data_IF_947341074524
#
_entry.id   IF_947341074524
#
_cell.length_a   1.000
_cell.length_b   1.000
_cell.length_c   1.000
_cell.angle_alpha   90.00
_cell.angle_beta   90.00
_cell.angle_gamma   90.00
#
_symmetry.space_group_name_H-M   'P 1'
#
loop_
_entity.id
_entity.type
_entity.pdbx_description
1 polymer ?
2 non-polymer ?
3 non-polymer ?
4 non-polymer ?
5 water ?
#
# COMPACT_ATOMS: atom_id res chain seq x y z
N UNK A 12 -1.98 19.50 -26.52
CA UNK A 12 -2.98 20.29 -25.73
C UNK A 12 -3.38 19.54 -24.45
N UNK A 13 -3.70 18.25 -24.56
CA UNK A 13 -3.87 17.36 -23.37
C UNK A 13 -2.59 16.56 -23.22
N UNK A 14 -2.00 16.59 -22.02
CA UNK A 14 -0.66 16.01 -21.76
C UNK A 14 -0.74 14.59 -21.18
N UNK A 15 -1.83 14.17 -20.55
CA UNK A 15 -1.88 12.86 -19.84
C UNK A 15 -1.48 11.72 -20.82
N UNK A 16 -0.61 10.82 -20.40
CA UNK A 16 -0.28 9.65 -21.24
C UNK A 16 0.77 9.93 -22.30
N UNK A 17 1.40 11.11 -22.34
CA UNK A 17 2.32 11.55 -23.43
C UNK A 17 3.72 11.82 -22.89
N UNK A 18 4.71 11.73 -23.76
CA UNK A 18 6.10 12.22 -23.49
C UNK A 18 6.17 13.75 -23.50
N UNK A 19 5.34 14.45 -24.25
CA UNK A 19 5.30 15.95 -24.23
C UNK A 19 5.08 16.46 -22.80
N UNK A 20 4.17 15.82 -22.07
CA UNK A 20 3.82 16.16 -20.68
C UNK A 20 5.00 15.99 -19.75
N UNK A 21 5.81 14.98 -19.99
CA UNK A 21 7.01 14.62 -19.19
C UNK A 21 8.08 15.71 -19.27
N UNK A 22 8.24 16.39 -20.41
CA UNK A 22 9.26 17.45 -20.61
C UNK A 22 8.79 18.80 -20.06
N UNK A 23 7.53 18.99 -19.63
CA UNK A 23 7.06 20.26 -19.02
C UNK A 23 7.74 20.46 -17.67
N UNK A 24 7.78 21.72 -17.20
CA UNK A 24 8.24 22.04 -15.83
C UNK A 24 7.32 21.39 -14.80
N UNK A 25 7.86 21.00 -13.65
CA UNK A 25 7.07 20.54 -12.49
C UNK A 25 6.02 21.59 -12.11
N UNK A 26 4.80 21.13 -11.82
CA UNK A 26 3.69 21.95 -11.25
C UNK A 26 3.73 21.94 -9.72
N UNK A 27 4.60 21.13 -9.10
CA UNK A 27 4.65 20.93 -7.62
C UNK A 27 5.38 22.10 -6.95
N UNK A 28 4.93 22.44 -5.74
CA UNK A 28 5.55 23.44 -4.82
C UNK A 28 6.46 22.72 -3.83
N UNK A 29 7.10 23.48 -2.94
CA UNK A 29 8.06 23.00 -1.91
C UNK A 29 7.41 22.02 -0.92
N UNK A 30 6.13 22.22 -0.61
CA UNK A 30 5.35 21.37 0.35
C UNK A 30 5.27 19.95 -0.22
N UNK A 31 4.85 19.80 -1.48
CA UNK A 31 4.74 18.52 -2.19
C UNK A 31 6.14 17.89 -2.35
N UNK A 32 7.15 18.67 -2.73
CA UNK A 32 8.56 18.17 -2.92
C UNK A 32 9.09 17.70 -1.57
N UNK A 33 8.88 18.45 -0.48
CA UNK A 33 9.25 18.07 0.88
C UNK A 33 8.59 16.78 1.35
N UNK A 34 7.29 16.62 1.08
CA UNK A 34 6.53 15.38 1.38
C UNK A 34 7.17 14.18 0.66
N UNK A 35 7.58 14.31 -0.61
CA UNK A 35 8.23 13.22 -1.41
C UNK A 35 9.57 12.83 -0.80
N UNK A 36 10.39 13.81 -0.40
CA UNK A 36 11.69 13.59 0.29
C UNK A 36 11.48 12.83 1.61
N UNK A 37 10.53 13.28 2.41
CA UNK A 37 10.18 12.71 3.74
C UNK A 37 9.75 11.25 3.58
N UNK A 38 8.87 11.01 2.63
CA UNK A 38 8.35 9.64 2.33
C UNK A 38 9.50 8.74 1.85
N UNK A 39 10.35 9.22 0.94
CA UNK A 39 11.51 8.45 0.41
C UNK A 39 12.45 8.06 1.56
N UNK A 40 12.76 9.00 2.47
CA UNK A 40 13.70 8.76 3.61
C UNK A 40 13.12 7.68 4.54
N UNK A 41 11.84 7.80 4.92
CA UNK A 41 11.14 6.84 5.81
C UNK A 41 11.10 5.45 5.14
N UNK A 42 10.77 5.37 3.85
CA UNK A 42 10.69 4.08 3.12
C UNK A 42 12.07 3.45 3.04
N UNK A 43 13.11 4.23 2.78
CA UNK A 43 14.50 3.74 2.70
C UNK A 43 14.94 3.17 4.06
N UNK A 44 14.65 3.89 5.15
CA UNK A 44 14.96 3.45 6.55
C UNK A 44 14.23 2.14 6.78
N UNK A 45 12.93 2.07 6.51
CA UNK A 45 12.10 0.86 6.74
C UNK A 45 12.68 -0.30 5.92
N UNK A 46 13.11 -0.05 4.68
CA UNK A 46 13.67 -1.07 3.78
C UNK A 46 14.94 -1.67 4.41
N UNK A 47 15.85 -0.83 4.90
CA UNK A 47 17.13 -1.29 5.52
C UNK A 47 16.84 -2.05 6.82
N UNK A 48 15.93 -1.54 7.64
CA UNK A 48 15.48 -2.20 8.88
C UNK A 48 14.88 -3.58 8.57
N UNK A 49 13.92 -3.66 7.66
CA UNK A 49 13.25 -4.93 7.29
C UNK A 49 14.23 -5.88 6.62
N UNK A 50 15.22 -5.37 5.89
CA UNK A 50 16.34 -6.12 5.31
C UNK A 50 17.18 -6.79 6.39
N UNK A 51 17.53 -6.03 7.42
CA UNK A 51 18.26 -6.51 8.62
C UNK A 51 17.41 -7.59 9.32
N UNK A 52 16.11 -7.36 9.58
CA UNK A 52 15.22 -8.37 10.21
C UNK A 52 15.16 -9.65 9.36
N UNK A 53 15.10 -9.52 8.04
CA UNK A 53 15.07 -10.65 7.09
C UNK A 53 16.37 -11.47 7.22
N UNK A 54 17.52 -10.82 7.23
CA UNK A 54 18.85 -11.47 7.32
C UNK A 54 19.00 -12.25 8.64
N UNK A 55 18.64 -11.65 9.77
CA UNK A 55 18.93 -12.15 11.15
C UNK A 55 17.81 -13.04 11.71
N UNK A 56 16.61 -13.06 11.10
CA UNK A 56 15.43 -13.86 11.57
C UNK A 56 15.82 -15.34 11.66
N UNK A 57 15.52 -16.00 12.79
CA UNK A 57 15.69 -17.47 12.94
C UNK A 57 14.32 -18.16 13.04
N UNK A 58 13.22 -17.44 12.79
CA UNK A 58 11.84 -17.97 12.87
C UNK A 58 11.29 -17.98 14.30
N UNK A 59 10.05 -18.49 14.50
CA UNK A 59 9.47 -18.64 15.84
C UNK A 59 10.26 -19.60 16.76
N UNK A 60 10.78 -20.71 16.25
CA UNK A 60 11.70 -21.65 16.96
C UNK A 60 12.99 -20.96 17.44
N UNK A 61 13.51 -19.98 16.69
CA UNK A 61 14.80 -19.27 16.85
C UNK A 61 16.01 -20.20 16.56
N UNK A 62 15.83 -21.29 15.79
CA UNK A 62 16.89 -22.31 15.49
C UNK A 62 17.10 -22.54 13.98
N UNK A 63 16.46 -21.77 13.07
CA UNK A 63 16.54 -21.93 11.59
C UNK A 63 17.36 -20.75 11.04
N UNK A 64 18.60 -20.96 10.61
CA UNK A 64 19.45 -19.92 9.97
C UNK A 64 18.84 -19.56 8.60
N UNK A 65 18.73 -18.25 8.31
CA UNK A 65 18.11 -17.68 7.07
C UNK A 65 16.67 -18.19 6.91
N UNK A 66 15.90 -18.19 8.00
CA UNK A 66 14.45 -18.54 8.04
C UNK A 66 13.66 -17.79 6.94
N UNK A 67 13.85 -16.47 6.85
CA UNK A 67 13.10 -15.59 5.91
C UNK A 67 13.53 -15.90 4.46
N UNK A 68 14.78 -16.35 4.27
CA UNK A 68 15.32 -16.88 3.01
C UNK A 68 14.60 -18.11 2.50
N UNK A 69 14.14 -19.01 3.36
CA UNK A 69 13.39 -20.24 2.95
C UNK A 69 11.88 -19.99 3.02
N UNK A 70 11.38 -19.23 4.00
CA UNK A 70 9.94 -18.83 4.09
C UNK A 70 9.85 -17.40 3.57
N UNK A 71 9.80 -17.21 2.26
CA UNK A 71 9.96 -15.88 1.61
C UNK A 71 8.69 -15.01 1.72
N UNK A 72 7.55 -15.56 2.16
CA UNK A 72 6.33 -14.80 2.54
C UNK A 72 6.67 -13.76 3.63
N UNK A 73 7.59 -14.06 4.55
CA UNK A 73 8.15 -13.12 5.58
C UNK A 73 8.78 -11.84 4.97
N UNK A 74 9.30 -11.88 3.74
CA UNK A 74 9.92 -10.72 3.04
C UNK A 74 8.89 -9.84 2.32
N UNK A 75 7.59 -10.09 2.41
CA UNK A 75 6.58 -9.30 1.66
C UNK A 75 6.58 -7.84 2.09
N UNK A 76 6.61 -7.54 3.39
CA UNK A 76 6.68 -6.16 3.94
C UNK A 76 7.96 -5.48 3.44
N UNK A 77 9.09 -6.20 3.42
CA UNK A 77 10.38 -5.69 2.88
C UNK A 77 10.18 -5.27 1.41
N UNK A 78 9.60 -6.13 0.58
CA UNK A 78 9.41 -5.84 -0.87
C UNK A 78 8.37 -4.77 -1.12
N UNK A 79 7.33 -4.67 -0.30
CA UNK A 79 6.40 -3.52 -0.36
C UNK A 79 7.21 -2.22 -0.15
N UNK A 80 8.01 -2.15 0.91
CA UNK A 80 8.78 -0.92 1.24
C UNK A 80 9.84 -0.62 0.18
N UNK A 81 10.47 -1.65 -0.38
CA UNK A 81 11.53 -1.55 -1.38
C UNK A 81 10.96 -0.96 -2.69
N UNK A 82 9.85 -1.51 -3.18
CA UNK A 82 9.18 -0.99 -4.40
C UNK A 82 8.58 0.39 -4.17
N UNK A 83 8.00 0.68 -3.01
CA UNK A 83 7.53 2.06 -2.72
C UNK A 83 8.71 3.04 -2.71
N UNK A 84 9.84 2.66 -2.11
CA UNK A 84 11.11 3.44 -2.10
C UNK A 84 11.54 3.71 -3.56
N UNK A 85 11.51 2.71 -4.44
CA UNK A 85 11.90 2.90 -5.87
C UNK A 85 10.98 3.93 -6.52
N UNK A 86 9.68 3.82 -6.30
CA UNK A 86 8.68 4.78 -6.82
C UNK A 86 8.97 6.22 -6.34
N UNK A 87 9.24 6.40 -5.06
CA UNK A 87 9.57 7.75 -4.49
C UNK A 87 10.96 8.23 -4.91
N UNK A 88 11.91 7.33 -5.17
CA UNK A 88 13.20 7.73 -5.80
C UNK A 88 12.93 8.44 -7.14
N UNK A 89 12.00 7.89 -7.94
CA UNK A 89 11.57 8.47 -9.21
C UNK A 89 10.97 9.86 -9.06
N UNK A 90 10.11 10.04 -8.07
CA UNK A 90 9.46 11.35 -7.75
C UNK A 90 10.50 12.40 -7.36
N UNK A 91 11.50 12.06 -6.53
CA UNK A 91 12.54 13.05 -6.10
C UNK A 91 13.53 13.31 -7.25
N UNK A 92 13.86 12.35 -8.11
CA UNK A 92 14.70 12.61 -9.32
C UNK A 92 13.96 13.63 -10.22
N UNK A 93 12.66 13.41 -10.46
CA UNK A 93 11.82 14.29 -11.30
C UNK A 93 11.70 15.67 -10.66
N UNK A 94 11.47 15.73 -9.34
CA UNK A 94 11.39 17.03 -8.60
C UNK A 94 12.69 17.82 -8.68
N UNK A 95 13.84 17.17 -8.51
CA UNK A 95 15.17 17.84 -8.46
C UNK A 95 15.57 18.29 -9.87
N UNK A 96 15.31 17.48 -10.91
CA UNK A 96 15.47 17.92 -12.33
C UNK A 96 14.45 19.03 -12.65
N UNK A 97 13.29 19.04 -12.00
CA UNK A 97 12.25 20.05 -12.13
C UNK A 97 11.33 19.79 -13.31
N UNK A 98 11.10 18.53 -13.71
CA UNK A 98 10.16 18.16 -14.79
C UNK A 98 8.89 17.56 -14.20
N UNK A 99 7.84 17.63 -14.98
CA UNK A 99 6.49 17.14 -14.70
C UNK A 99 6.50 15.60 -14.65
N UNK A 100 5.94 15.05 -13.59
CA UNK A 100 5.91 13.59 -13.32
C UNK A 100 4.48 13.12 -13.05
N UNK A 101 3.45 13.96 -13.19
CA UNK A 101 2.06 13.60 -12.88
C UNK A 101 1.36 13.06 -14.12
N UNK A 102 1.26 11.73 -14.23
CA UNK A 102 0.45 11.02 -15.25
C UNK A 102 0.96 11.35 -16.66
N UNK A 103 2.26 11.35 -16.84
CA UNK A 103 2.96 11.65 -18.11
C UNK A 103 4.14 10.71 -18.20
N UNK A 104 4.72 10.63 -19.40
CA UNK A 104 5.84 9.72 -19.65
C UNK A 104 5.35 8.28 -19.82
N UNK A 105 6.24 7.27 -19.74
CA UNK A 105 5.85 5.89 -19.99
C UNK A 105 5.03 5.27 -18.86
N UNK A 106 4.00 4.50 -19.21
CA UNK A 106 3.18 3.73 -18.27
C UNK A 106 3.94 2.43 -17.94
N UNK A 107 4.43 2.29 -16.71
CA UNK A 107 5.20 1.12 -16.20
C UNK A 107 4.57 0.72 -14.87
N UNK A 108 4.11 -0.52 -14.74
CA UNK A 108 3.57 -1.05 -13.46
C UNK A 108 4.72 -1.07 -12.44
N UNK A 109 4.42 -0.65 -11.21
CA UNK A 109 5.37 -0.50 -10.11
C UNK A 109 6.05 0.85 -10.11
N UNK A 110 5.78 1.73 -11.09
CA UNK A 110 6.38 3.07 -11.13
C UNK A 110 5.30 4.14 -10.99
N UNK A 111 5.54 5.16 -10.18
CA UNK A 111 4.50 6.11 -9.72
C UNK A 111 4.47 7.42 -10.49
N UNK A 112 4.99 7.51 -11.73
CA UNK A 112 4.67 8.64 -12.64
C UNK A 112 3.17 8.61 -12.98
N UNK A 113 2.49 7.45 -13.04
CA UNK A 113 0.99 7.36 -13.11
C UNK A 113 0.51 7.06 -11.71
N UNK A 114 -0.38 7.88 -11.18
CA UNK A 114 -0.95 7.64 -9.83
C UNK A 114 -1.62 6.27 -9.81
N UNK A 115 -1.31 5.49 -8.78
CA UNK A 115 -1.79 4.11 -8.52
C UNK A 115 -1.06 3.05 -9.36
N UNK A 116 -0.21 3.38 -10.35
CA UNK A 116 0.56 2.38 -11.12
C UNK A 116 1.63 1.74 -10.23
N UNK A 117 2.23 2.48 -9.30
CA UNK A 117 3.15 1.93 -8.27
C UNK A 117 2.40 0.95 -7.35
N UNK A 118 1.24 1.34 -6.83
CA UNK A 118 0.37 0.55 -5.92
C UNK A 118 -0.11 -0.75 -6.56
N UNK A 119 -0.34 -0.78 -7.88
CA UNK A 119 -0.71 -2.03 -8.62
C UNK A 119 0.31 -3.15 -8.33
N UNK A 120 1.58 -2.83 -8.09
CA UNK A 120 2.59 -3.84 -7.67
C UNK A 120 2.52 -4.08 -6.16
N UNK A 121 2.54 -3.04 -5.32
CA UNK A 121 2.77 -3.15 -3.85
C UNK A 121 1.48 -3.51 -3.10
N UNK A 122 0.31 -2.99 -3.48
CA UNK A 122 -0.93 -3.24 -2.69
C UNK A 122 -1.33 -4.71 -2.68
N UNK A 123 -1.31 -5.45 -3.81
CA UNK A 123 -1.64 -6.90 -3.78
C UNK A 123 -0.73 -7.70 -2.82
N UNK A 124 0.58 -7.40 -2.82
CA UNK A 124 1.60 -7.96 -1.87
C UNK A 124 1.22 -7.62 -0.42
N UNK A 125 0.80 -6.39 -0.20
CA UNK A 125 0.44 -5.94 1.15
C UNK A 125 -0.83 -6.65 1.63
N UNK A 126 -1.86 -6.82 0.80
CA UNK A 126 -3.11 -7.54 1.22
C UNK A 126 -2.79 -9.04 1.44
N UNK A 127 -1.97 -9.63 0.58
CA UNK A 127 -1.50 -11.02 0.73
C UNK A 127 -0.85 -11.15 2.13
N UNK A 128 0.09 -10.27 2.44
CA UNK A 128 0.85 -10.27 3.71
C UNK A 128 -0.09 -10.14 4.91
N UNK A 129 -1.03 -9.19 4.90
CA UNK A 129 -2.04 -8.97 5.99
C UNK A 129 -2.78 -10.27 6.27
N UNK A 130 -3.39 -10.87 5.24
CA UNK A 130 -4.20 -12.09 5.35
C UNK A 130 -3.32 -13.28 5.73
N UNK A 131 -2.08 -13.36 5.24
CA UNK A 131 -1.10 -14.40 5.62
C UNK A 131 -0.80 -14.35 7.14
N UNK A 132 -0.76 -13.19 7.79
CA UNK A 132 -0.53 -13.07 9.27
C UNK A 132 -1.59 -13.87 10.07
N UNK A 133 -2.84 -13.91 9.61
CA UNK A 133 -3.96 -14.69 10.23
C UNK A 133 -4.16 -16.06 9.56
N UNK A 134 -3.28 -16.51 8.66
CA UNK A 134 -3.41 -17.75 7.82
C UNK A 134 -4.82 -17.78 7.18
N UNK A 135 -5.30 -16.61 6.75
CA UNK A 135 -6.70 -16.42 6.29
C UNK A 135 -6.87 -17.08 4.92
N UNK A 136 -8.05 -17.65 4.58
CA UNK A 136 -8.32 -18.09 3.20
C UNK A 136 -8.53 -16.88 2.27
N UNK A 137 -8.50 -17.11 0.95
CA UNK A 137 -8.77 -16.12 -0.14
C UNK A 137 -7.65 -15.07 -0.22
N UNK A 138 -6.39 -15.46 -0.08
CA UNK A 138 -5.25 -14.50 -0.02
C UNK A 138 -4.88 -14.05 -1.42
N UNK A 139 -4.69 -15.01 -2.33
CA UNK A 139 -4.43 -14.75 -3.77
C UNK A 139 -5.66 -14.05 -4.38
N UNK A 140 -6.87 -14.51 -4.07
CA UNK A 140 -8.15 -13.94 -4.57
C UNK A 140 -8.28 -12.45 -4.18
N UNK A 141 -7.93 -12.08 -2.94
CA UNK A 141 -7.95 -10.67 -2.45
C UNK A 141 -6.84 -9.85 -3.13
N UNK A 142 -5.67 -10.41 -3.38
CA UNK A 142 -4.58 -9.76 -4.14
C UNK A 142 -5.05 -9.43 -5.57
N UNK A 143 -5.74 -10.36 -6.24
CA UNK A 143 -6.29 -10.21 -7.61
C UNK A 143 -7.31 -9.06 -7.63
N UNK A 144 -8.21 -9.01 -6.68
CA UNK A 144 -9.29 -7.97 -6.64
C UNK A 144 -8.64 -6.60 -6.38
N UNK A 145 -7.67 -6.52 -5.47
CA UNK A 145 -6.96 -5.27 -5.16
C UNK A 145 -6.22 -4.79 -6.43
N UNK A 146 -5.59 -5.70 -7.16
CA UNK A 146 -4.96 -5.38 -8.46
C UNK A 146 -5.99 -4.70 -9.39
N UNK A 147 -7.20 -5.24 -9.51
CA UNK A 147 -8.27 -4.69 -10.37
C UNK A 147 -8.75 -3.33 -9.85
N UNK A 148 -8.88 -3.16 -8.53
CA UNK A 148 -9.30 -1.86 -7.94
C UNK A 148 -8.24 -0.82 -8.31
N UNK A 149 -6.95 -1.15 -8.23
CA UNK A 149 -5.89 -0.15 -8.49
C UNK A 149 -5.88 0.13 -9.99
N UNK A 150 -6.07 -0.88 -10.86
CA UNK A 150 -6.26 -0.66 -12.32
C UNK A 150 -7.39 0.36 -12.56
N UNK A 151 -8.50 0.22 -11.85
CA UNK A 151 -9.67 1.13 -11.94
C UNK A 151 -9.23 2.58 -11.66
N UNK A 152 -8.40 2.77 -10.63
CA UNK A 152 -7.87 4.07 -10.25
C UNK A 152 -6.95 4.66 -11.33
N UNK A 153 -6.09 3.85 -11.92
CA UNK A 153 -5.24 4.25 -13.07
C UNK A 153 -6.12 4.74 -14.21
N UNK A 154 -7.13 3.97 -14.59
CA UNK A 154 -8.00 4.36 -15.73
C UNK A 154 -8.78 5.63 -15.39
N UNK A 155 -9.24 5.80 -14.15
CA UNK A 155 -9.91 7.06 -13.74
C UNK A 155 -8.96 8.27 -13.88
N UNK A 156 -7.63 8.13 -13.68
CA UNK A 156 -6.65 9.23 -13.90
C UNK A 156 -6.65 9.69 -15.36
N UNK A 157 -6.62 8.77 -16.33
CA UNK A 157 -6.61 9.09 -17.79
C UNK A 157 -7.86 9.91 -18.15
N UNK A 158 -9.03 9.47 -17.72
CA UNK A 158 -10.27 10.26 -17.93
C UNK A 158 -10.28 11.58 -17.16
N UNK A 159 -9.85 11.62 -15.90
CA UNK A 159 -9.87 12.86 -15.07
C UNK A 159 -8.97 13.95 -15.67
N UNK A 160 -7.82 13.58 -16.22
CA UNK A 160 -6.73 14.51 -16.66
C UNK A 160 -6.79 14.78 -18.16
N UNK A 161 -7.60 14.04 -18.93
CA UNK A 161 -7.66 14.15 -20.39
C UNK A 161 -8.63 15.25 -20.79
N UNK A 162 -9.09 15.14 -22.03
CA UNK A 162 -10.19 15.93 -22.65
C UNK A 162 -11.39 15.96 -21.69
N UNK A 163 -11.89 17.15 -21.28
CA UNK A 163 -13.06 17.23 -20.39
C UNK A 163 -14.38 16.67 -20.95
N UNK A 164 -14.52 16.48 -22.27
CA UNK A 164 -15.64 15.71 -22.90
C UNK A 164 -15.79 14.30 -22.29
N UNK A 165 -14.69 13.63 -21.92
CA UNK A 165 -14.65 12.24 -21.42
C UNK A 165 -14.55 12.17 -19.89
N UNK A 166 -14.62 13.29 -19.17
CA UNK A 166 -14.41 13.42 -17.69
C UNK A 166 -15.28 12.41 -16.92
N UNK A 167 -16.52 12.15 -17.33
CA UNK A 167 -17.44 11.23 -16.60
C UNK A 167 -16.95 9.77 -16.61
N UNK A 168 -16.05 9.37 -17.51
CA UNK A 168 -15.30 8.11 -17.43
C UNK A 168 -14.57 7.95 -16.11
N UNK A 169 -14.08 9.04 -15.50
CA UNK A 169 -13.34 9.02 -14.21
C UNK A 169 -14.29 8.54 -13.10
N UNK A 170 -15.54 8.99 -13.11
CA UNK A 170 -16.57 8.61 -12.10
C UNK A 170 -17.01 7.17 -12.32
N UNK A 171 -17.20 6.75 -13.57
CA UNK A 171 -17.54 5.34 -13.92
C UNK A 171 -16.48 4.42 -13.33
N UNK A 172 -15.20 4.73 -13.54
CA UNK A 172 -14.10 3.85 -13.08
C UNK A 172 -13.90 3.96 -11.55
N UNK A 173 -14.07 5.14 -10.97
CA UNK A 173 -14.00 5.31 -9.50
C UNK A 173 -15.10 4.47 -8.84
N UNK A 174 -16.32 4.56 -9.37
CA UNK A 174 -17.49 3.79 -8.94
C UNK A 174 -17.27 2.30 -9.02
N UNK A 175 -16.71 1.81 -10.13
CA UNK A 175 -16.36 0.39 -10.34
C UNK A 175 -15.38 -0.05 -9.24
N UNK A 176 -14.32 0.73 -9.03
CA UNK A 176 -13.30 0.44 -8.02
C UNK A 176 -13.90 0.42 -6.63
N UNK A 177 -14.69 1.44 -6.29
CA UNK A 177 -15.38 1.55 -4.98
C UNK A 177 -16.33 0.38 -4.75
N UNK A 178 -17.11 0.01 -5.76
CA UNK A 178 -18.03 -1.15 -5.72
C UNK A 178 -17.23 -2.38 -5.29
N UNK A 179 -16.17 -2.73 -6.02
CA UNK A 179 -15.39 -3.96 -5.76
C UNK A 179 -14.59 -3.82 -4.47
N UNK A 180 -14.19 -2.60 -4.09
CA UNK A 180 -13.50 -2.37 -2.81
C UNK A 180 -14.43 -2.69 -1.63
N UNK A 181 -15.64 -2.14 -1.64
CA UNK A 181 -16.67 -2.39 -0.58
C UNK A 181 -16.94 -3.91 -0.54
N UNK A 182 -17.16 -4.53 -1.69
CA UNK A 182 -17.35 -6.00 -1.84
C UNK A 182 -16.19 -6.75 -1.17
N UNK A 183 -14.95 -6.46 -1.56
CA UNK A 183 -13.71 -7.13 -1.13
C UNK A 183 -13.59 -7.03 0.40
N UNK A 184 -13.62 -5.81 0.95
CA UNK A 184 -13.72 -5.48 2.40
C UNK A 184 -14.79 -6.28 3.14
N UNK A 185 -16.02 -6.21 2.69
CA UNK A 185 -17.20 -6.88 3.31
C UNK A 185 -17.05 -8.41 3.29
N UNK A 186 -16.14 -8.99 2.48
CA UNK A 186 -15.74 -10.43 2.49
C UNK A 186 -14.45 -10.60 3.31
N UNK A 187 -13.40 -9.78 3.12
CA UNK A 187 -12.08 -9.80 3.87
C UNK A 187 -12.36 -9.76 5.38
N UNK A 188 -13.01 -8.70 5.88
CA UNK A 188 -13.33 -8.50 7.32
C UNK A 188 -14.10 -9.73 7.89
N UNK A 189 -15.03 -10.31 7.15
CA UNK A 189 -15.72 -11.59 7.48
C UNK A 189 -14.79 -12.83 7.46
N UNK A 190 -13.55 -12.72 6.97
CA UNK A 190 -12.47 -13.77 7.07
C UNK A 190 -11.60 -13.48 8.30
N UNK A 191 -11.00 -12.28 8.40
CA UNK A 191 -10.23 -11.77 9.58
C UNK A 191 -11.04 -12.05 10.88
N UNK A 192 -12.36 -11.75 10.86
CA UNK A 192 -13.34 -12.00 11.96
C UNK A 192 -13.38 -13.48 12.33
N UNK A 193 -13.65 -14.37 11.36
CA UNK A 193 -13.73 -15.85 11.57
C UNK A 193 -12.36 -16.43 11.98
N UNK A 194 -11.25 -15.91 11.41
CA UNK A 194 -9.88 -16.38 11.73
C UNK A 194 -9.53 -16.06 13.18
N UNK A 195 -9.81 -14.83 13.64
CA UNK A 195 -9.67 -14.45 15.07
C UNK A 195 -10.62 -15.31 15.94
N UNK A 196 -11.87 -15.51 15.52
CA UNK A 196 -12.91 -16.32 16.26
C UNK A 196 -12.37 -17.73 16.52
N UNK A 197 -11.97 -18.44 15.46
CA UNK A 197 -11.35 -19.81 15.47
C UNK A 197 -10.23 -19.88 16.51
N UNK A 198 -9.24 -18.99 16.37
CA UNK A 198 -8.03 -18.94 17.22
C UNK A 198 -8.38 -18.49 18.65
N UNK A 199 -9.42 -17.65 18.85
CA UNK A 199 -9.81 -17.10 20.17
C UNK A 199 -10.30 -18.25 21.07
N UNK A 200 -11.25 -19.05 20.59
CA UNK A 200 -11.75 -20.29 21.26
C UNK A 200 -10.60 -21.30 21.45
N UNK A 201 -9.75 -21.48 20.44
CA UNK A 201 -8.55 -22.38 20.48
C UNK A 201 -7.55 -21.89 21.55
N UNK A 202 -7.28 -20.59 21.64
CA UNK A 202 -6.31 -19.96 22.58
C UNK A 202 -6.72 -20.14 24.05
N UNK A 203 -8.03 -20.15 24.36
CA UNK A 203 -8.60 -20.21 25.75
C UNK A 203 -7.99 -19.04 26.56
N UNK A 204 -7.31 -19.29 27.71
CA UNK A 204 -6.69 -18.28 28.60
C UNK A 204 -5.15 -18.50 28.63
N UNK A 205 -4.55 -19.06 27.56
CA UNK A 205 -3.15 -19.60 27.56
C UNK A 205 -2.08 -18.49 27.59
N UNK A 206 -2.41 -17.22 27.29
CA UNK A 206 -1.45 -16.09 27.16
C UNK A 206 -1.21 -15.74 25.70
N UNK A 207 -1.26 -16.74 24.81
CA UNK A 207 -1.47 -16.57 23.34
C UNK A 207 -2.74 -15.76 23.01
N UNK A 208 -3.79 -15.82 23.86
CA UNK A 208 -5.03 -14.99 23.76
C UNK A 208 -4.69 -13.51 23.56
N UNK A 209 -3.85 -12.92 24.43
CA UNK A 209 -3.51 -11.47 24.47
C UNK A 209 -2.79 -11.06 23.16
N UNK A 210 -1.79 -11.83 22.73
CA UNK A 210 -1.07 -11.65 21.44
C UNK A 210 -2.04 -11.75 20.25
N UNK A 211 -2.98 -12.71 20.30
CA UNK A 211 -4.01 -12.92 19.24
C UNK A 211 -4.97 -11.72 19.16
N UNK A 212 -5.40 -11.15 20.30
CA UNK A 212 -6.17 -9.86 20.40
C UNK A 212 -5.43 -8.77 19.61
N UNK A 213 -4.13 -8.56 19.92
CA UNK A 213 -3.22 -7.54 19.32
C UNK A 213 -3.17 -7.73 17.79
N UNK A 214 -3.01 -8.98 17.32
CA UNK A 214 -2.85 -9.34 15.89
C UNK A 214 -4.12 -8.96 15.11
N UNK A 215 -5.31 -9.33 15.61
CA UNK A 215 -6.65 -9.00 15.04
C UNK A 215 -6.82 -7.48 14.92
N UNK A 216 -6.52 -6.72 15.98
CA UNK A 216 -6.74 -5.25 16.04
C UNK A 216 -5.78 -4.56 15.08
N UNK A 217 -4.48 -4.92 15.08
CA UNK A 217 -3.43 -4.40 14.17
C UNK A 217 -3.82 -4.63 12.71
N UNK A 218 -4.16 -5.88 12.35
CA UNK A 218 -4.56 -6.28 10.97
C UNK A 218 -5.85 -5.52 10.57
N UNK A 219 -6.82 -5.41 11.49
CA UNK A 219 -8.08 -4.64 11.27
C UNK A 219 -7.78 -3.15 11.09
N UNK A 220 -6.95 -2.55 11.95
CA UNK A 220 -6.59 -1.10 11.93
C UNK A 220 -5.91 -0.75 10.59
N UNK A 221 -4.92 -1.55 10.18
CA UNK A 221 -4.16 -1.32 8.93
C UNK A 221 -5.07 -1.55 7.72
N UNK A 222 -5.88 -2.61 7.72
CA UNK A 222 -6.94 -2.86 6.70
C UNK A 222 -7.80 -1.61 6.59
N UNK A 223 -8.39 -1.12 7.69
CA UNK A 223 -9.39 0.00 7.68
C UNK A 223 -8.75 1.32 7.23
N UNK A 224 -7.48 1.56 7.51
CA UNK A 224 -6.74 2.79 7.04
C UNK A 224 -6.65 2.84 5.50
N UNK A 225 -6.80 1.72 4.76
CA UNK A 225 -6.91 1.71 3.27
C UNK A 225 -8.11 2.50 2.74
N UNK A 226 -9.17 2.74 3.52
CA UNK A 226 -10.34 3.60 3.14
C UNK A 226 -9.85 5.05 2.90
N UNK A 227 -8.76 5.51 3.51
CA UNK A 227 -8.19 6.88 3.28
C UNK A 227 -7.93 7.15 1.79
N UNK A 228 -7.51 6.15 1.00
CA UNK A 228 -7.14 6.31 -0.43
C UNK A 228 -8.35 6.74 -1.26
N UNK A 229 -9.48 5.99 -1.30
CA UNK A 229 -10.66 6.47 -2.02
C UNK A 229 -11.26 7.74 -1.40
N UNK A 230 -11.07 7.99 -0.10
CA UNK A 230 -11.54 9.25 0.54
C UNK A 230 -10.69 10.43 0.05
N UNK A 231 -9.37 10.28 -0.03
CA UNK A 231 -8.47 11.34 -0.60
C UNK A 231 -8.89 11.61 -2.05
N UNK A 232 -9.21 10.57 -2.83
CA UNK A 232 -9.66 10.70 -4.24
C UNK A 232 -10.89 11.64 -4.29
N UNK A 233 -11.90 11.33 -3.47
CA UNK A 233 -13.16 12.12 -3.34
C UNK A 233 -12.90 13.59 -2.95
N UNK A 234 -11.99 13.91 -2.03
CA UNK A 234 -11.76 15.31 -1.56
C UNK A 234 -10.79 16.08 -2.47
N UNK A 235 -9.92 15.40 -3.24
CA UNK A 235 -8.88 16.02 -4.09
C UNK A 235 -9.54 16.57 -5.36
N UNK A 236 -8.79 17.23 -6.29
CA UNK A 236 -9.36 17.73 -7.56
C UNK A 236 -10.10 16.71 -8.45
N UNK A 237 -9.88 15.40 -8.25
CA UNK A 237 -10.65 14.32 -8.94
C UNK A 237 -12.13 14.35 -8.58
N UNK A 238 -12.47 14.65 -7.32
CA UNK A 238 -13.84 14.74 -6.82
C UNK A 238 -14.19 16.19 -6.52
N UNK A 239 -14.35 16.53 -5.24
CA UNK A 239 -14.89 17.83 -4.77
C UNK A 239 -13.88 18.98 -4.88
N UNK A 240 -12.57 18.70 -4.93
CA UNK A 240 -11.51 19.73 -5.05
C UNK A 240 -11.36 20.60 -3.80
N UNK A 241 -11.65 20.06 -2.62
CA UNK A 241 -11.45 20.75 -1.31
C UNK A 241 -9.97 20.92 -1.00
N UNK A 242 -9.10 20.02 -1.46
CA UNK A 242 -7.61 20.17 -1.45
C UNK A 242 -7.12 20.23 -2.90
N UNK A 243 -6.01 20.94 -3.11
CA UNK A 243 -5.34 21.11 -4.43
C UNK A 243 -4.41 19.92 -4.69
N UNK A 244 -3.76 19.92 -5.85
CA UNK A 244 -2.80 18.87 -6.29
C UNK A 244 -1.61 18.76 -5.33
N UNK A 245 -1.09 19.88 -4.78
CA UNK A 245 0.09 19.86 -3.88
C UNK A 245 -0.26 19.12 -2.57
N UNK A 246 -1.41 19.43 -1.96
CA UNK A 246 -1.87 18.82 -0.68
C UNK A 246 -2.28 17.36 -0.89
N UNK A 247 -2.73 17.00 -2.09
CA UNK A 247 -3.00 15.60 -2.51
C UNK A 247 -1.72 14.77 -2.46
N UNK A 248 -0.59 15.31 -2.97
CA UNK A 248 0.75 14.65 -2.88
C UNK A 248 1.12 14.44 -1.41
N UNK A 249 0.86 15.43 -0.55
CA UNK A 249 1.13 15.32 0.92
C UNK A 249 0.24 14.23 1.50
N UNK A 250 -1.07 14.22 1.21
CA UNK A 250 -2.01 13.18 1.70
C UNK A 250 -1.51 11.76 1.30
N UNK A 251 -1.02 11.57 0.07
CA UNK A 251 -0.54 10.23 -0.41
C UNK A 251 0.75 9.84 0.31
N UNK A 252 1.69 10.77 0.49
CA UNK A 252 2.92 10.55 1.31
C UNK A 252 2.59 10.06 2.72
N UNK A 253 1.64 10.71 3.40
CA UNK A 253 1.26 10.32 4.79
C UNK A 253 0.62 8.94 4.75
N UNK A 254 -0.34 8.71 3.84
CA UNK A 254 -1.05 7.40 3.70
C UNK A 254 -0.07 6.27 3.36
N UNK A 255 0.94 6.54 2.53
CA UNK A 255 2.02 5.57 2.21
C UNK A 255 2.91 5.29 3.43
N UNK A 256 3.25 6.30 4.22
CA UNK A 256 4.08 6.10 5.45
C UNK A 256 3.31 5.17 6.41
N UNK A 257 2.02 5.37 6.58
CA UNK A 257 1.17 4.56 7.50
C UNK A 257 0.98 3.17 6.89
N UNK A 258 0.51 3.08 5.64
CA UNK A 258 0.13 1.78 5.02
C UNK A 258 1.34 0.85 4.85
N UNK A 259 2.54 1.36 4.64
CA UNK A 259 3.73 0.54 4.26
C UNK A 259 4.73 0.53 5.41
N UNK A 260 5.22 1.70 5.82
CA UNK A 260 6.33 1.79 6.81
C UNK A 260 5.84 1.41 8.21
N UNK A 261 4.80 2.06 8.72
CA UNK A 261 4.25 1.81 10.08
C UNK A 261 3.77 0.37 10.19
N UNK A 262 3.11 -0.12 9.14
CA UNK A 262 2.76 -1.55 8.97
C UNK A 262 4.03 -2.42 9.08
N UNK A 263 5.06 -2.13 8.27
CA UNK A 263 6.35 -2.83 8.26
C UNK A 263 6.98 -2.90 9.65
N UNK A 264 7.04 -1.78 10.39
CA UNK A 264 7.61 -1.73 11.77
C UNK A 264 6.72 -2.50 12.75
N UNK A 265 5.40 -2.31 12.72
CA UNK A 265 4.41 -2.99 13.60
C UNK A 265 4.51 -4.52 13.48
N UNK A 266 4.54 -5.03 12.26
CA UNK A 266 4.66 -6.48 11.94
C UNK A 266 6.01 -7.02 12.46
N UNK A 267 7.11 -6.35 12.13
CA UNK A 267 8.47 -6.70 12.58
C UNK A 267 8.53 -6.82 14.12
N UNK A 268 7.88 -5.91 14.86
CA UNK A 268 7.80 -5.95 16.35
C UNK A 268 6.98 -7.16 16.80
N UNK A 269 5.82 -7.41 16.19
CA UNK A 269 4.95 -8.59 16.48
C UNK A 269 5.78 -9.88 16.35
N UNK A 270 6.51 -10.04 15.25
CA UNK A 270 7.37 -11.24 15.00
C UNK A 270 8.50 -11.34 16.04
N UNK A 271 9.06 -10.22 16.48
CA UNK A 271 10.11 -10.18 17.54
C UNK A 271 9.54 -10.74 18.86
N UNK A 272 8.30 -10.40 19.23
CA UNK A 272 7.70 -10.66 20.58
C UNK A 272 6.80 -11.90 20.60
N UNK A 273 5.79 -11.98 19.71
CA UNK A 273 4.63 -12.91 19.82
C UNK A 273 4.62 -14.02 18.73
N UNK A 274 5.69 -14.22 17.95
CA UNK A 274 5.68 -15.14 16.77
C UNK A 274 5.44 -16.58 17.25
N UNK A 275 6.26 -17.07 18.18
CA UNK A 275 6.22 -18.49 18.69
C UNK A 275 4.90 -18.76 19.43
N UNK A 276 4.45 -17.82 20.28
CA UNK A 276 3.18 -17.87 21.06
C UNK A 276 1.99 -18.30 20.18
N UNK A 277 1.91 -17.79 18.94
CA UNK A 277 0.83 -18.06 17.96
C UNK A 277 1.23 -19.10 16.88
N UNK A 278 2.52 -19.37 16.64
CA UNK A 278 2.99 -20.35 15.62
C UNK A 278 2.50 -21.79 15.90
N UNK A 279 2.22 -22.13 17.17
CA UNK A 279 1.59 -23.41 17.60
C UNK A 279 0.09 -23.46 17.26
N UNK A 280 -0.62 -22.32 17.30
CA UNK A 280 -2.09 -22.18 17.06
C UNK A 280 -2.39 -21.88 15.59
N UNK A 281 -1.60 -21.00 14.94
CA UNK A 281 -1.73 -20.65 13.49
C UNK A 281 -1.32 -21.87 12.65
X LIG B 1 -8.60 4.14 -5.63
X LIG B 1 -9.58 4.79 -6.63
X LIG B 1 -10.61 3.80 -7.16
X LIG B 1 -11.43 3.29 -6.01
X LIG B 1 -10.60 2.77 -4.88
X LIG B 1 -9.31 3.08 -4.74
X LIG B 1 -8.44 2.31 -3.81
X LIG B 1 -7.17 2.44 -3.38
X LIG B 1 -6.44 1.64 -2.41
X LIG B 1 -5.13 1.92 -2.21
X LIG B 1 -4.19 1.27 -1.36
X LIG B 1 -2.93 1.73 -1.27
X LIG B 1 -1.83 1.24 -0.44
X LIG B 1 -0.60 1.72 -0.70
X LIG B 1 0.67 1.22 -0.17
X LIG B 1 -7.53 3.52 -6.54
X LIG B 1 -8.00 5.27 -4.77
X LIG B 1 -11.41 1.98 -3.89
X LIG B 1 -7.20 0.59 -1.64
X LIG B 1 -2.12 0.13 0.54
X LIG C 1 -21.37 7.52 -19.69
X LIG C 1 -21.07 8.98 -20.02
X LIG C 1 -22.18 9.89 -19.56
X LIG C 1 -22.35 9.71 -18.05
X LIG C 1 -22.58 8.25 -17.66
X LIG C 1 -23.63 7.92 -16.92
X LIG C 1 -24.07 6.52 -16.64
X LIG C 1 -22.90 5.54 -16.71
X LIG C 1 -22.13 5.75 -18.04
X LIG C 1 -21.57 7.21 -18.19
X LIG C 1 -21.12 4.60 -18.32
X LIG C 1 -21.68 3.17 -18.07
X LIG C 1 -22.31 3.00 -16.68
X LIG C 1 -23.39 4.11 -16.59
X LIG C 1 -24.24 3.75 -15.37
X LIG C 1 -24.22 2.21 -15.34
X LIG C 1 -23.19 1.73 -16.40
X LIG C 1 -21.20 3.12 -15.62
X LIG C 1 -20.23 7.40 -17.45
X LIG C 1 -22.52 0.39 -16.02
X LIG C 1 -21.84 -0.26 -17.22
X LIG C 1 -23.41 -0.65 -15.30
X LIG C 1 -24.68 -1.11 -15.99
X LIG C 1 -25.68 -1.79 -15.06
X LIG C 1 -26.26 -3.12 -15.55
X LIG C 1 -25.37 -4.30 -15.16
X LIG C 1 -27.69 -3.36 -15.04
X LIG C 1 -21.87 11.25 -19.88
X LIG D 1 18.24 -1.36 14.22
X LIG D 1 17.97 -2.82 14.61
X LIG D 1 19.15 -3.49 15.27
X LIG D 1 20.45 -3.32 14.48
X LIG D 1 20.34 -2.40 13.28
X LIG D 1 20.86 -2.76 12.11
X LIG D 1 20.86 -1.91 10.87
X LIG D 1 20.56 -0.44 11.17
X LIG D 1 19.33 -0.37 12.11
X LIG D 1 19.59 -1.07 13.50
X LIG D 1 18.73 1.06 12.20
X LIG D 1 18.59 1.78 10.85
X LIG D 1 19.90 1.82 10.05
X LIG D 1 20.31 0.34 9.88
X LIG D 1 21.42 0.39 8.82
X LIG D 1 20.93 1.47 7.85
X LIG D 1 19.79 2.28 8.56
X LIG D 1 20.96 2.67 10.79
X LIG D 1 20.49 -0.20 14.42
X LIG D 1 19.82 3.78 8.19
X LIG D 1 18.85 4.62 9.02
X LIG D 1 19.55 4.01 6.69
X LIG D 1 20.11 5.31 6.12
X LIG D 1 19.71 5.58 4.67
X LIG D 1 19.20 7.00 4.33
X LIG D 1 20.21 8.07 4.74
X LIG D 1 17.84 7.28 4.94
X LIG D 1 19.29 -3.00 16.62
X LIG E 1 -22.93 12.53 -14.44
X LIG E 1 -24.06 12.97 -14.76
X LIG E 1 -22.02 13.25 -13.99
X LIG E 1 -22.65 11.05 -14.65
X LIG E 1 -22.06 10.33 -13.47
X LIG E 1 -21.68 8.90 -13.82
X LIG E 1 -21.52 7.98 -12.63
X LIG E 1 -21.40 6.53 -13.00
X LIG E 1 -21.11 5.62 -11.84
X LIG E 1 -21.19 4.15 -12.17
X LIG E 1 -21.22 3.28 -10.95
X LIG E 1 -21.46 1.80 -11.21
X LIG E 1 -20.22 0.96 -11.38
X LIG E 1 -20.27 -0.36 -10.65
X LIG E 1 -21.33 -1.30 -11.13
X LIG E 1 -21.06 -2.75 -10.85
X LIG E 1 -20.14 -3.45 -11.81
X LIG E 1 -20.28 -4.95 -11.78
X LIG F 1 -21.41 14.44 -10.82
X LIG F 1 -20.66 13.33 -10.13
X LIG F 1 -21.39 12.00 -10.14
X LIG F 1 -20.53 10.80 -9.75
X LIG F 1 -20.47 10.54 -8.26
X LIG F 1 -19.57 9.38 -7.87
X LIG F 1 -20.10 8.00 -8.22
X LIG F 1 -20.45 7.10 -7.05
X LIG F 1 -19.29 6.34 -6.45
X LIG F 1 -19.69 5.25 -5.48
X LIG F 1 -20.29 4.01 -6.12
X LIG F 1 -20.21 2.76 -5.25
X LIG G 1 -18.39 17.38 -7.84
X LIG G 1 -19.23 17.69 -6.97
X LIG G 1 -17.64 18.20 -8.40
X LIG G 1 -18.30 15.91 -8.22
X LIG G 1 -17.83 14.99 -7.13
X LIG G 1 -18.14 13.52 -7.40
X LIG G 1 -17.02 12.56 -7.10
X LIG G 1 -16.80 12.31 -5.64
X LIG G 1 -17.71 11.25 -5.06
X LIG G 1 -17.36 10.88 -3.64
X LIG G 1 -18.41 10.07 -2.93
X LIG G 1 -17.95 9.47 -1.63
X LIG G 1 -17.18 8.19 -1.79
X LIG G 1 -16.60 7.66 -0.51
X LIG G 1 -15.66 6.48 -0.70
X LIG G 1 -15.68 5.47 0.43
X LIG G 1 -14.87 4.22 0.16
X LIG G 1 -15.53 3.27 -0.81
X LIG H 1 -4.12 -4.12 21.63
X LIG H 1 -4.37 -3.12 20.53
X LIG H 1 -3.43 -3.23 19.36
X LIG H 1 -3.72 -2.27 18.22
X LIG H 1 -2.51 -1.91 17.36
X LIG H 1 -2.76 -0.85 16.32
X LIG H 1 -1.56 0.01 15.97
X LIG H 1 -1.86 1.16 15.05
X LIG H 1 -0.63 1.78 14.41
X LIG H 1 -0.76 3.27 14.12
X LIG H 1 0.45 3.91 13.47
X LIG H 1 0.41 5.42 13.40
X LIG I 1 24.66 -8.31 9.39
X LIG I 1 24.35 -8.02 7.94
X LIG I 1 23.15 -7.12 7.73
X LIG I 1 22.58 -7.16 6.33
X LIG I 1 21.76 -5.95 5.94
X LIG I 1 20.73 -6.22 4.88
X LIG I 1 20.01 -4.99 4.36
X LIG I 1 19.26 -5.26 3.09
X LIG I 1 18.47 -4.09 2.53
X LIG I 1 17.25 -4.49 1.72
X LIG I 1 17.53 -5.37 0.52
X LIG I 1 16.32 -5.63 -0.32
#
# INVERSE_FOLDING_TARGET
GPMAHAPGTDQMFYVGTMDGWYLDTKLNSVAIGAHWSCFIVLTITTFYLGYESWTSRGPSKRTSFYAGYQEEQNLALFVNFFAMLSYFGKIVADTLGHNFGDVGPFIIGFGNYRYADYMLTCPMLVYDLLYQLRAPYRVSCSAIIFAILMSGVLAEFYAEGDPRLRNGAYAWYGFGCFWFIFAYSIVMSIVAKQYSRLAQLAQDTGAEHSLHVLKFAVFTFSMLWILFPLVWAICPRGFGWIDDNWTEVAHCVCDIVAKSCYGFALARFRKTYDEELFRLLEQLGHDEDEFQKLELDMRLSSNGERLEVLFQ
RET C1 C2 C3 C4 C5 C6 C7 C8 C9 C10 C11 C12 C13 C14 C15 C16 C17 C18 C19 C20
CLR C1 C2 C3 C4 C5 C6 C7 C8 C9 C10 C11 C12 C13 C14 C15 C16 C17 C18 C19 C20 C21 C22 C23 C24 C25 C26 C27 O1
CLR C1 C2 C3 C4 C5 C6 C7 C8 C9 C10 C11 C12 C13 C14 C15 C16 C17 C18 C19 C20 C21 C22 C23 C24 C25 C26 C27 O1
PLM C1 O1 O2 C2 C3 C4 C5 C6 C7 C8 C9 CA CB CC CD CE CF CG
PLM C5 C6 C7 C8 C9 CA CB CC CD CE CF CG
PLM C1 O1 O2 C2 C3 C4 C5 C6 C7 C8 C9 CA CB CC CD CE CF CG
PLM C5 C6 C7 C8 C9 CA CB CC CD CE CF CG
PLM C5 C6 C7 C8 C9 CA CB CC CD CE CF CG
#
